data_IF_161658505903
#
_entry.id   IF_161658505903
#
_cell.length_a   1.000
_cell.length_b   1.000
_cell.length_c   1.000
_cell.angle_alpha   90.00
_cell.angle_beta   90.00
_cell.angle_gamma   90.00
#
_symmetry.space_group_name_H-M   'P 1'
#
loop_
_entity.id
_entity.type
_entity.pdbx_description
1 polymer ?
#
# COMPACT_ATOMS: atom_id res chain seq x y z
N UNK A 1 -7.38 16.21 -3.67
CA UNK A 1 -6.06 15.71 -3.44
C UNK A 1 -5.43 15.38 -4.72
N UNK A 2 -5.51 15.37 -5.91
CA UNK A 2 -4.45 15.63 -7.15
C UNK A 2 -3.90 16.85 -7.34
N UNK A 3 -4.81 18.05 -7.30
CA UNK A 3 -4.55 19.70 -7.10
C UNK A 3 -3.48 20.25 -5.52
N UNK A 4 -3.35 19.05 -5.08
CA UNK A 4 -2.41 19.13 -3.82
C UNK A 4 -1.10 18.88 -3.73
N UNK A 5 -1.36 17.61 -4.95
CA UNK A 5 -0.55 16.46 -5.10
C UNK A 5 0.93 17.77 -6.00
N UNK A 6 0.20 18.60 -7.20
CA UNK A 6 0.15 19.14 -8.04
C UNK A 6 1.31 20.32 -7.91
N UNK A 7 0.27 21.23 -6.74
CA UNK A 7 1.05 22.06 -6.17
C UNK A 7 2.10 21.49 -5.48
N UNK A 8 2.15 20.24 -4.67
CA UNK A 8 3.48 20.38 -4.13
C UNK A 8 4.63 19.95 -4.82
N UNK A 9 4.60 19.11 -6.08
CA UNK A 9 5.31 18.98 -6.61
C UNK A 9 5.94 20.24 -7.83
N UNK A 10 5.08 21.28 -7.92
CA UNK A 10 5.05 22.73 -8.71
C UNK A 10 6.40 23.23 -7.31
N UNK A 11 5.80 23.10 -6.17
CA UNK A 11 6.77 24.34 -4.93
C UNK A 11 7.85 22.80 -3.71
N UNK A 12 8.32 21.66 -4.71
CA UNK A 12 9.07 20.93 -3.44
C UNK A 12 10.05 21.49 -2.99
N UNK A 13 10.82 22.60 -3.36
CA UNK A 13 12.13 22.77 -3.17
C UNK A 13 11.44 24.03 -1.99
N UNK A 14 10.47 24.07 -1.13
CA UNK A 14 9.74 24.33 0.07
C UNK A 14 10.16 23.59 0.74
N UNK A 15 9.89 22.28 0.36
CA UNK A 15 9.80 20.98 1.02
C UNK A 15 11.13 20.39 1.36
N UNK A 16 11.59 20.24 0.42
CA UNK A 16 13.68 20.11 0.84
C UNK A 16 14.06 20.77 1.53
N UNK A 17 13.89 22.14 1.56
CA UNK A 17 14.92 23.40 2.51
C UNK A 17 14.52 23.17 3.87
N UNK A 18 13.08 22.41 4.26
CA UNK A 18 12.18 21.91 5.83
C UNK A 18 12.66 21.34 6.07
N UNK A 19 12.98 19.74 5.17
CA UNK A 19 13.71 18.32 5.33
C UNK A 19 14.93 18.34 5.86
N UNK A 20 16.05 19.30 4.93
CA UNK A 20 17.55 19.37 5.39
C UNK A 20 18.24 19.44 6.55
N UNK A 21 17.38 19.93 7.46
CA UNK A 21 17.84 20.27 9.01
C UNK A 21 17.52 19.21 10.05
N UNK A 22 16.43 18.20 9.52
CA UNK A 22 15.61 17.24 10.25
C UNK A 22 16.16 15.81 9.31
N UNK A 23 17.07 15.70 8.73
CA UNK A 23 17.92 14.19 8.10
C UNK A 23 18.65 13.71 8.50
N UNK A 24 19.49 14.55 9.67
CA UNK A 24 20.27 13.80 10.59
C UNK A 24 19.58 13.50 11.69
N UNK A 25 19.76 12.09 11.75
CA UNK A 25 19.44 11.47 13.50
C UNK A 25 18.02 11.42 13.69
N UNK A 26 16.93 11.57 12.50
CA UNK A 26 15.58 11.42 12.84
C UNK A 26 15.32 10.66 11.58
N UNK A 27 14.21 9.62 11.77
CA UNK A 27 13.07 9.04 10.74
C UNK A 27 11.75 10.25 10.37
N UNK A 28 11.73 10.13 8.97
CA UNK A 28 10.64 10.81 8.43
C UNK A 28 9.82 10.02 7.74
N UNK A 29 8.17 10.41 8.32
CA UNK A 29 6.80 9.87 7.67
C UNK A 29 6.29 10.30 7.27
N UNK A 30 5.83 9.76 6.26
CA UNK A 30 4.60 10.80 4.80
C UNK A 30 3.55 10.13 5.16
N UNK A 31 2.54 10.39 5.39
CA UNK A 31 1.75 10.41 5.34
C UNK A 31 0.78 10.75 3.68
N UNK A 32 0.96 10.13 2.85
CA UNK A 32 0.56 10.09 2.06
C UNK A 32 -0.76 9.56 1.56
N UNK A 33 -1.97 10.50 0.78
CA UNK A 33 -3.17 10.42 0.15
C UNK A 33 -3.48 8.85 0.11
N UNK A 34 -4.48 8.06 0.55
CA UNK A 34 -4.40 6.44 0.60
C UNK A 34 -5.44 6.05 -1.08
N UNK A 35 -5.43 7.10 -1.75
CA UNK A 35 -6.54 7.02 -2.92
C UNK A 35 -4.85 6.03 -4.19
N UNK A 36 -5.33 5.32 -4.59
CA UNK A 36 -4.91 4.44 -5.50
C UNK A 36 -4.81 5.46 -6.76
N UNK A 37 -5.84 5.73 -7.39
CA UNK A 37 -5.56 6.63 -8.42
C UNK A 37 -4.37 7.75 -8.62
N UNK A 38 -4.32 8.11 -7.28
CA UNK A 38 -2.81 9.27 -7.10
C UNK A 38 -1.69 8.32 -7.58
N UNK A 39 -1.80 7.16 -7.21
CA UNK A 39 -0.20 6.83 -7.59
C UNK A 39 -0.06 6.06 -9.06
N UNK A 40 -1.54 5.43 -9.28
CA UNK A 40 -1.61 4.89 -10.88
C UNK A 40 -1.94 6.01 -12.22
N UNK A 41 -2.20 6.86 -11.74
CA UNK A 41 -2.98 8.11 -12.93
C UNK A 41 -2.11 9.07 -13.55
N UNK A 42 -1.83 9.61 -11.59
CA UNK A 42 -0.37 11.00 -11.88
C UNK A 42 0.78 10.64 -11.58
N UNK A 43 1.06 10.95 -12.01
CA UNK A 43 2.96 11.03 -12.06
C UNK A 43 3.80 11.45 -11.16
N UNK A 44 2.48 12.81 -10.52
CA UNK A 44 2.98 13.28 -9.74
C UNK A 44 3.80 12.79 -8.39
N UNK A 45 2.95 12.24 -7.94
CA UNK A 45 3.22 11.50 -6.82
C UNK A 45 5.00 10.64 -6.75
N UNK A 46 4.69 9.90 -7.84
CA UNK A 46 6.30 9.13 -8.23
C UNK A 46 7.44 10.79 -8.49
N UNK A 47 7.20 11.72 -8.83
CA UNK A 47 8.12 12.72 -9.35
C UNK A 47 8.84 13.08 -7.88
N UNK A 48 6.96 13.67 -7.05
CA UNK A 48 8.09 14.04 -5.61
C UNK A 48 9.28 13.11 -5.13
N UNK A 49 8.24 12.25 -4.60
CA UNK A 49 9.21 10.65 -4.49
C UNK A 49 10.53 10.42 -4.81
N UNK A 50 10.31 10.81 -6.55
CA UNK A 50 12.03 10.47 -6.72
C UNK A 50 12.56 11.98 -6.68
N UNK A 51 11.84 12.75 -6.58
CA UNK A 51 13.49 14.24 -6.36
C UNK A 51 13.73 14.00 -5.09
N UNK A 52 12.81 13.49 -4.20
CA UNK A 52 13.28 13.48 -2.52
C UNK A 52 14.50 12.73 -2.38
N UNK A 53 14.73 11.07 -3.37
CA UNK A 53 15.38 10.07 -3.35
C UNK A 53 17.00 10.86 -3.86
N UNK A 54 16.49 11.30 -5.11
CA UNK A 54 17.50 12.15 -5.83
C UNK A 54 18.19 13.53 -5.69
N UNK A 55 17.68 14.18 -4.40
CA UNK A 55 18.27 15.78 -4.13
C UNK A 55 18.88 15.56 -2.81
N UNK A 56 18.05 14.58 -1.54
CA UNK A 56 18.36 14.98 -0.46
C UNK A 56 18.59 13.34 -0.11
N UNK A 57 19.77 12.37 -1.11
CA UNK A 57 19.83 11.30 -0.98
C UNK A 57 19.12 10.26 0.45
N UNK A 58 17.65 10.24 -0.12
CA UNK A 58 16.68 9.36 0.72
C UNK A 58 16.52 7.86 0.48
N UNK A 59 16.95 7.19 1.48
CA UNK A 59 16.62 5.73 1.11
C UNK A 59 15.06 5.51 1.73
N UNK A 60 14.40 5.33 0.79
CA UNK A 60 12.59 5.12 1.18
C UNK A 60 12.27 3.82 0.94
N UNK A 61 10.95 3.87 1.79
CA UNK A 61 10.51 2.22 2.19
C UNK A 61 8.82 2.31 1.92
N UNK A 62 8.41 1.87 1.26
CA UNK A 62 6.89 2.27 1.01
C UNK A 62 6.45 0.99 2.36
N UNK A 63 5.23 2.08 3.28
CA UNK A 63 4.79 0.81 4.26
C UNK A 63 2.90 0.59 3.85
N UNK A 64 2.74 -0.70 2.81
CA UNK A 64 1.35 -0.32 2.64
C UNK A 64 0.09 -1.14 3.45
N UNK A 65 -0.55 -0.27 4.03
CA UNK A 65 -1.11 -0.90 5.05
C UNK A 65 -2.54 -1.37 4.64
N UNK A 66 -2.76 -2.54 4.85
CA UNK A 66 -3.69 -3.70 4.34
C UNK A 66 -4.62 -3.66 5.37
N UNK A 67 -6.51 -3.51 5.14
CA UNK A 67 -7.20 -3.58 6.41
C UNK A 67 -7.18 -5.33 6.48
N UNK A 68 -6.93 -5.99 7.72
CA UNK A 68 -7.24 -6.96 7.75
C UNK A 68 -8.67 -8.10 7.52
N UNK A 69 -9.78 -6.94 7.34
CA UNK A 69 -11.04 -6.92 6.73
C UNK A 69 -11.09 -8.27 5.74
N UNK A 70 -10.09 -8.16 4.93
CA UNK A 70 -9.84 -8.23 3.51
C UNK A 70 -9.37 -9.91 3.40
N UNK A 71 -8.98 -10.20 4.73
CA UNK A 71 -8.99 -11.53 5.60
C UNK A 71 -9.80 -12.50 5.33
N UNK A 72 -11.07 -11.93 5.11
CA UNK A 72 -12.39 -12.26 5.80
C UNK A 72 -12.84 -13.01 4.86
N UNK A 73 -12.32 -13.14 3.28
CA UNK A 73 -12.68 -13.19 1.89
C UNK A 73 -11.30 -13.81 0.86
N UNK A 74 -11.39 -14.76 0.82
CA UNK A 74 -10.58 -14.95 -0.03
C UNK A 74 -10.07 -14.26 -1.57
N UNK A 75 -11.03 -14.03 -2.25
CA UNK A 75 -11.02 -12.99 -3.21
C UNK A 75 -10.91 -11.53 -2.98
N UNK A 76 -10.82 -11.31 -1.76
CA UNK A 76 -10.63 -9.84 -1.21
C UNK A 76 -9.22 -9.84 -0.76
N UNK A 77 -8.63 -10.68 -0.35
CA UNK A 77 -7.68 -11.08 0.10
C UNK A 77 -6.42 -11.21 -1.59
N UNK A 78 -6.72 -12.00 -2.29
CA UNK A 78 -5.88 -12.02 -3.63
C UNK A 78 -6.23 -10.67 -3.98
N UNK A 79 -7.11 -9.97 -4.61
CA UNK A 79 -7.09 -8.72 -5.08
C UNK A 79 -6.41 -7.31 -3.98
N UNK A 80 -6.13 -7.85 -2.93
CA UNK A 80 -5.15 -6.60 -2.26
C UNK A 80 -3.79 -7.30 -2.41
N UNK A 81 -3.37 -8.39 -2.72
CA UNK A 81 -2.31 -8.32 -2.82
C UNK A 81 -2.10 -8.60 -5.07
N UNK A 82 -2.86 -8.75 -5.55
CA UNK A 82 -2.39 -8.24 -6.82
C UNK A 82 -1.73 -6.58 -6.99
N UNK A 83 -3.02 -5.83 -6.09
CA UNK A 83 -2.81 -4.15 -5.91
C UNK A 83 -1.54 -3.59 -5.46
N UNK A 84 -1.34 -4.57 -4.35
CA UNK A 84 0.28 -4.37 -3.39
C UNK A 84 1.18 -4.83 -4.32
N UNK A 85 1.21 -6.02 -5.38
CA UNK A 85 2.28 -6.05 -6.33
C UNK A 85 2.46 -4.73 -7.14
N UNK A 86 0.71 -4.77 -7.66
CA UNK A 86 0.92 -3.27 -9.08
C UNK A 86 1.49 -2.18 -8.61
N UNK A 87 1.57 -1.86 -7.09
CA UNK A 87 1.83 -0.31 -6.42
C UNK A 87 3.51 -0.52 -6.24
N UNK A 88 4.04 -1.24 -6.12
CA UNK A 88 5.27 -2.01 -5.82
C UNK A 88 6.12 -1.30 -7.32
N UNK A 89 5.13 -2.30 -8.15
CA UNK A 89 5.57 -2.16 -9.67
C UNK A 89 5.65 -0.60 -9.85
N UNK A 90 4.62 0.36 -10.04
CA UNK A 90 4.48 1.66 -10.72
C UNK A 90 5.18 2.57 -9.65
N UNK A 91 5.74 2.18 -8.20
CA UNK A 91 6.17 3.40 -7.62
C UNK A 91 8.25 3.03 -7.46
N UNK A 92 8.47 1.69 -7.91
CA UNK A 92 9.71 1.43 -7.78
C UNK A 92 10.34 1.28 -6.41
N UNK A 93 9.27 1.10 -5.34
CA UNK A 93 9.95 1.42 -4.28
C UNK A 93 10.07 -0.19 -3.34
N UNK A 94 10.91 -0.14 -2.21
CA UNK A 94 10.47 -1.66 -1.53
C UNK A 94 9.24 -1.54 -0.68
N UNK A 95 8.77 -1.99 -0.69
CA UNK A 95 7.32 -2.12 0.42
C UNK A 95 7.44 -3.26 0.54
N UNK A 96 6.84 -2.76 2.28
CA UNK A 96 6.34 -3.83 3.58
C UNK A 96 4.91 -3.76 3.55
N UNK A 97 4.32 -4.73 3.05
CA UNK A 97 2.60 -5.04 3.40
C UNK A 97 2.39 -5.30 5.23
N UNK A 98 2.10 -4.36 5.41
CA UNK A 98 1.43 -4.63 6.94
C UNK A 98 -0.11 -4.67 7.58
N UNK A 99 -0.74 -5.84 7.70
CA UNK A 99 -2.36 -6.26 8.40
C UNK A 99 -1.89 -5.00 9.25
N UNK A 100 -3.78 -4.07 8.78
CA UNK A 100 -4.13 -3.37 9.84
C UNK A 100 -5.25 -3.44 10.42
N UNK A 101 -5.91 -3.14 11.68
CA UNK A 101 -7.02 -3.20 12.28
C UNK A 101 -7.03 -4.74 12.74
N UNK A 102 -5.96 -5.58 13.36
CA UNK A 102 -5.67 -7.00 13.27
C UNK A 102 -6.51 -7.54 14.43
N UNK A 103 -7.05 -6.24 15.53
CA UNK A 103 -7.78 -5.98 16.16
C UNK A 103 -8.83 -6.71 16.14
N UNK A 104 -9.45 -5.94 15.13
CA UNK A 104 -11.04 -6.48 14.59
C UNK A 104 -11.30 -7.67 14.07
N UNK A 105 -10.57 -8.73 13.37
CA UNK A 105 -10.47 -9.72 13.39
C UNK A 105 -11.62 -10.75 13.85
N UNK A 106 -11.67 -10.82 15.32
CA UNK A 106 -11.73 -11.48 15.85
C UNK A 106 -13.75 -11.04 15.96
N UNK A 107 -14.33 -9.54 15.75
CA UNK A 107 -15.53 -9.37 15.46
C UNK A 107 -15.53 -9.44 13.93
N UNK A 108 -14.91 -9.97 12.85
CA UNK A 108 -15.44 -10.10 11.44
C UNK A 108 -15.92 -11.85 11.39
N UNK A 109 -15.75 -12.17 12.20
CA UNK A 109 -16.22 -13.87 12.43
C UNK A 109 -14.86 -14.97 12.04
N UNK A 110 -14.93 -16.27 12.19
CA UNK A 110 -13.67 -17.04 11.89
C UNK A 110 -13.37 -17.03 10.63
N UNK A 111 -11.65 -16.44 10.59
CA UNK A 111 -11.09 -16.59 9.62
C UNK A 111 -11.18 -18.43 9.23
N UNK A 112 -10.72 -18.05 7.55
CA UNK A 112 -10.29 -19.78 7.04
C UNK A 112 -9.16 -20.14 7.44
N UNK A 113 -8.40 -19.31 8.01
CA UNK A 113 -7.24 -19.78 8.08
C UNK A 113 -5.79 -18.94 9.24
N UNK A 114 -5.13 -19.26 9.86
CA UNK A 114 -4.57 -18.52 10.72
C UNK A 114 -3.77 -17.39 10.20
N UNK A 115 -3.46 -16.11 11.16
CA UNK A 115 -3.12 -14.92 10.71
C UNK A 115 -1.45 -15.30 9.92
N UNK A 116 -0.82 -16.11 10.65
CA UNK A 116 0.24 -16.86 10.10
C UNK A 116 0.39 -17.34 8.12
N UNK A 117 -0.27 -17.89 7.93
CA UNK A 117 -0.45 -17.97 6.57
C UNK A 117 -0.66 -16.55 5.96
N UNK A 118 -1.63 -15.26 6.41
CA UNK A 118 -1.73 -14.72 5.59
C UNK A 118 -0.54 -13.71 5.80
N UNK A 119 0.62 -13.57 6.73
CA UNK A 119 1.64 -12.99 6.97
C UNK A 119 2.30 -13.41 6.33
N UNK A 120 2.54 -14.65 5.70
CA UNK A 120 3.80 -15.80 5.28
C UNK A 120 3.45 -15.46 3.68
N UNK A 121 2.34 -15.20 3.07
CA UNK A 121 2.51 -14.73 1.49
C UNK A 121 3.09 -16.09 0.65
N UNK A 122 3.59 -17.11 1.27
CA UNK A 122 4.11 -18.15 0.53
C UNK A 122 3.57 -19.65 -0.64
N UNK A 123 2.11 -19.49 -0.11
CA UNK A 123 1.59 -20.95 -0.81
C UNK A 123 0.18 -20.54 -0.84
N UNK A 124 -0.11 -19.91 -2.10
CA UNK A 124 -1.97 -19.17 -2.76
C UNK A 124 -2.50 -20.20 -2.95
N UNK A 125 -1.81 -21.78 -3.54
CA UNK A 125 -2.42 -22.97 -3.65
C UNK A 125 -3.88 -23.51 -2.89
N UNK A 126 -3.58 -22.99 -1.81
CA UNK A 126 -4.66 -23.18 -0.82
C UNK A 126 -5.99 -22.53 -1.34
N UNK A 127 -5.42 -20.81 -1.01
CA UNK A 127 -6.41 -20.51 -1.51
C UNK A 127 -7.32 -20.75 -2.35
N UNK A 128 -6.79 -21.25 -3.56
CA UNK A 128 -7.36 -22.12 -4.61
C UNK A 128 -8.36 -22.86 -4.68
N UNK A 129 -8.34 -23.85 -3.58
CA UNK A 129 -9.11 -24.49 -3.29
C UNK A 129 -10.43 -24.51 -2.22
N UNK A 130 -10.00 -23.20 -1.28
CA UNK A 130 -11.34 -22.84 -0.80
C UNK A 130 -12.21 -21.62 -1.81
N UNK A 131 -11.39 -21.35 -2.93
CA UNK A 131 -11.82 -20.81 -3.65
C UNK A 131 -12.77 -21.50 -4.49
N UNK A 132 -12.41 -23.02 -5.11
CA UNK A 132 -13.33 -23.86 -5.67
C UNK A 132 -14.42 -24.40 -4.89
N UNK A 133 -14.35 -24.48 -3.31
CA UNK A 133 -15.48 -24.54 -2.51
C UNK A 133 -16.34 -24.10 -2.37
N UNK A 134 -16.19 -22.31 -2.62
CA UNK A 134 -17.89 -21.43 -2.82
C UNK A 134 -18.50 -21.61 -4.04
N UNK A 135 -19.55 -21.60 -4.13
CA UNK A 135 -20.43 -21.58 -4.88
C UNK A 135 -20.80 -20.65 -5.48
N UNK A 136 -20.41 -19.25 -4.90
CA UNK A 136 -20.30 -17.88 -5.45
C UNK A 136 -19.07 -17.53 -6.24
N UNK A 137 -18.42 -18.84 -6.58
CA UNK A 137 -17.43 -18.36 -7.61
C UNK A 137 -16.97 -18.12 -8.60
N UNK A 138 -18.52 -17.83 -9.20
CA UNK A 138 -19.10 -17.99 -10.40
C UNK A 138 -19.28 -16.34 -10.79
N UNK A 139 -19.50 -15.66 -9.50
CA UNK A 139 -19.68 -14.01 -9.64
C UNK A 139 -18.79 -13.32 -9.80
N UNK A 140 -17.19 -13.88 -9.51
CA UNK A 140 -16.03 -12.96 -9.69
C UNK A 140 -15.36 -13.16 -11.53
N UNK A 141 -16.72 -13.56 -12.27
CA UNK A 141 -16.12 -13.29 -13.59
C UNK A 141 -16.58 -12.66 -14.22
N UNK A 142 -17.50 -11.61 -13.62
CA UNK A 142 -17.90 -10.06 -13.93
C UNK A 142 -18.11 -8.59 -13.28
N UNK A 143 -17.94 -8.77 -12.17
CA UNK A 143 -18.32 -7.58 -11.23
C UNK A 143 -17.04 -6.37 -11.45
N UNK A 144 -17.25 -5.77 -12.58
CA UNK A 144 -16.40 -4.27 -11.98
C UNK A 144 -16.58 -3.52 -10.62
N UNK A 145 -16.98 -4.17 -9.45
CA UNK A 145 -16.87 -3.77 -8.19
C UNK A 145 -15.72 -3.01 -7.49
N UNK A 146 -14.36 -3.50 -8.22
CA UNK A 146 -13.10 -3.18 -7.89
C UNK A 146 -12.57 -2.09 -7.59
N UNK A 147 -12.95 -1.01 -7.56
CA UNK A 147 -12.82 0.46 -7.62
C UNK A 147 -13.08 1.33 -5.98
N UNK A 148 -14.22 0.72 -5.58
CA UNK A 148 -14.98 1.76 -4.37
C UNK A 148 -14.22 1.16 -2.97
N UNK A 149 -14.44 -0.34 -2.65
CA UNK A 149 -14.01 -0.46 -1.20
C UNK A 149 -12.30 -0.99 -0.89
N UNK A 150 -11.71 -0.72 -1.80
CA UNK A 150 -10.24 -0.88 -1.18
C UNK A 150 -9.78 0.85 -1.38
N UNK A 151 -10.27 1.19 0.02
CA UNK A 151 -9.22 2.12 0.72
C UNK A 151 -8.44 2.04 1.34
N UNK A 152 -7.33 2.07 0.51
CA UNK A 152 -5.85 1.64 0.79
C UNK A 152 -5.23 2.93 1.91
N UNK A 153 -4.61 3.04 2.73
CA UNK A 153 -4.13 3.83 3.44
C UNK A 153 -2.64 3.54 3.01
N UNK A 154 -1.56 4.42 2.34
CA UNK A 154 -0.65 4.28 2.17
C UNK A 154 0.43 5.37 3.29
N UNK A 155 1.40 4.70 3.51
CA UNK A 155 1.70 5.38 4.93
C UNK A 155 3.58 5.00 4.33
N UNK A 156 4.14 6.18 3.87
CA UNK A 156 5.74 5.58 3.20
C UNK A 156 6.48 6.37 3.99
N UNK A 157 7.14 5.10 4.79
CA UNK A 157 8.41 5.56 5.83
C UNK A 157 9.49 5.78 5.31
N UNK A 158 10.31 6.89 5.67
CA UNK A 158 11.65 7.13 4.87
C UNK A 158 12.47 6.63 6.14
N UNK A 159 13.63 6.14 5.98
CA UNK A 159 14.49 5.39 6.64
C UNK A 159 15.67 6.29 6.33
N UNK A 160 16.67 6.93 7.06
CA UNK A 160 17.55 7.63 6.80
C UNK A 160 18.68 6.84 7.47
N UNK A 161 19.55 5.83 6.95
CA UNK A 161 20.61 4.97 7.31
C UNK A 161 21.57 6.61 6.39
N UNK A 162 21.96 7.27 6.20
CA UNK A 162 23.13 7.98 5.43
C UNK A 162 24.49 7.34 5.89
N UNK A 163 25.53 6.23 5.25
CA UNK A 163 26.46 5.95 5.45
C UNK A 163 27.38 7.65 5.34
#
# INVERSE_FOLDING_TARGET
LVYCMDYLEKNIDWLEEKLKPLLKDHYLLFDFPGQVELFFLHSNAKNVIMRLIKKLSLRLTAVHLVDAHLCSDPGKYISALLLSLSTMLHLELPHINVLSKIDLIESYGKLAFNLDFYTDVQDLSYLQHSLDKDPHSAKYRCDSLFGDSLLLKYLIIISLDTI
#
